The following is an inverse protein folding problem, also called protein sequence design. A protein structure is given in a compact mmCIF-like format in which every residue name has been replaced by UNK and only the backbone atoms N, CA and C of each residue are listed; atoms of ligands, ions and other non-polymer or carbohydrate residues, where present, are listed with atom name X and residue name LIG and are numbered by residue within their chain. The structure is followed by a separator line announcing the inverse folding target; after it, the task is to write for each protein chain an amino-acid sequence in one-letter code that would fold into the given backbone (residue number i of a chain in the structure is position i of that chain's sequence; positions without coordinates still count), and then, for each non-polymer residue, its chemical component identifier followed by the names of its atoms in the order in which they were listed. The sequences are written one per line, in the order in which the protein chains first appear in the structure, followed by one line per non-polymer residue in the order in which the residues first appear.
data_IF_096082828175
#
_entry.id   IF_096082828175
#
_cell.length_a   1.000
_cell.length_b   1.000
_cell.length_c   1.000
_cell.angle_alpha   90.00
_cell.angle_beta   90.00
_cell.angle_gamma   90.00
#
_symmetry.space_group_name_H-M   'P 1'
#
loop_
_entity.id
_entity.type
_entity.pdbx_description
1 polymer ?
#
# COMPACT_ATOMS: atom_id res chain seq x y z
N UNK A 1 -0.68 -42.44 31.01
CA UNK A 1 -1.40 -41.70 30.44
C UNK A 1 -1.21 -40.51 30.73
N UNK A 2 -0.59 -39.74 30.05
CA UNK A 2 -0.22 -38.49 30.06
C UNK A 2 -1.56 -37.74 30.09
N UNK A 3 -1.91 -36.97 31.04
CA UNK A 3 -3.17 -35.71 30.49
C UNK A 3 -2.20 -34.31 30.13
N UNK A 4 -1.98 -34.30 28.81
CA UNK A 4 -1.42 -33.31 28.23
C UNK A 4 -2.37 -31.79 28.45
N UNK A 5 -2.17 -31.63 29.88
CA UNK A 5 -2.50 -30.46 30.01
C UNK A 5 -1.99 -28.89 29.18
N UNK A 6 -3.32 -28.53 28.34
CA UNK A 6 -2.77 -27.30 27.38
C UNK A 6 -3.07 -26.28 28.41
N UNK A 7 -2.01 -25.42 28.32
CA UNK A 7 -1.49 -24.37 29.45
C UNK A 7 -1.94 -23.32 28.69
N UNK A 8 -2.66 -22.50 27.21
CA UNK A 8 -2.89 -21.92 26.73
C UNK A 8 -4.36 -21.86 25.64
N UNK A 9 -5.19 -21.10 25.86
CA UNK A 9 -6.59 -21.28 25.32
C UNK A 9 -6.32 -20.44 23.75
N UNK A 10 -6.32 -21.32 22.66
CA UNK A 10 -5.98 -20.63 21.25
C UNK A 10 -7.19 -20.02 21.38
N UNK A 11 -7.30 -18.47 20.91
CA UNK A 11 -8.52 -17.77 20.54
C UNK A 11 -7.90 -17.55 19.08
N UNK A 12 -8.48 -18.16 18.39
CA UNK A 12 -8.25 -18.23 16.90
C UNK A 12 -9.21 -16.35 16.82
N UNK A 13 -8.41 -15.06 16.80
CA UNK A 13 -8.91 -14.15 16.54
C UNK A 13 -8.38 -13.84 15.19
N UNK A 14 -8.78 -13.92 14.09
CA UNK A 14 -8.45 -13.44 12.63
C UNK A 14 -8.57 -11.81 12.76
N UNK A 15 -7.00 -11.56 12.67
CA UNK A 15 -6.93 -9.67 13.04
C UNK A 15 -5.92 -9.51 11.28
N UNK A 16 -7.21 -9.00 10.56
CA UNK A 16 -6.78 -8.13 9.41
C UNK A 16 -6.43 -6.86 9.42
N UNK A 17 -4.60 -6.47 9.02
CA UNK A 17 -4.27 -5.40 9.05
C UNK A 17 -4.73 -4.97 7.36
N UNK A 18 -5.39 -3.78 6.97
CA UNK A 18 -5.80 -3.41 6.13
C UNK A 18 -5.17 -1.69 5.75
N UNK A 19 -4.40 -1.68 5.06
CA UNK A 19 -3.84 -0.22 4.70
C UNK A 19 -4.87 0.55 3.45
N UNK A 20 -5.47 1.45 3.84
CA UNK A 20 -6.55 2.44 2.98
C UNK A 20 -5.28 3.17 1.85
N UNK A 21 -4.04 3.58 2.41
CA UNK A 21 -2.76 3.85 1.55
C UNK A 21 -1.28 3.70 2.18
N UNK A 22 -0.71 3.97 0.58
CA UNK A 22 0.56 3.54 0.49
C UNK A 22 1.17 4.63 1.76
N UNK A 23 0.88 6.14 2.06
CA UNK A 23 1.53 6.96 3.12
C UNK A 23 0.98 6.21 4.73
N UNK A 24 0.00 5.41 4.41
CA UNK A 24 -0.52 4.75 6.32
C UNK A 24 0.28 3.46 6.25
N UNK A 25 0.79 2.45 5.03
CA UNK A 25 1.26 1.77 5.09
C UNK A 25 2.71 1.82 5.54
N UNK A 26 3.62 2.87 5.00
CA UNK A 26 4.94 3.74 4.89
C UNK A 26 4.91 3.57 6.46
N UNK A 27 3.42 4.65 7.34
CA UNK A 27 4.25 4.99 8.36
C UNK A 27 4.03 4.21 9.28
N UNK A 28 3.17 3.02 9.06
CA UNK A 28 2.47 1.85 9.94
C UNK A 28 3.78 0.85 9.65
N UNK A 29 4.89 0.57 8.70
CA UNK A 29 6.19 0.05 8.27
C UNK A 29 7.29 0.21 8.85
N UNK A 30 7.13 1.61 9.07
CA UNK A 30 8.23 2.41 10.00
C UNK A 30 8.46 2.17 11.53
N UNK A 31 6.97 2.77 11.91
CA UNK A 31 6.72 2.49 13.28
C UNK A 31 6.45 1.00 13.94
N UNK A 32 5.67 0.39 12.95
CA UNK A 32 5.11 -0.45 13.66
C UNK A 32 5.08 -2.17 12.58
N UNK A 33 5.92 -1.67 11.50
CA UNK A 33 6.24 -3.56 10.79
C UNK A 33 7.53 -3.71 10.79
N UNK A 34 8.12 -4.80 11.15
CA UNK A 34 9.49 -5.04 11.00
C UNK A 34 9.30 -6.44 10.29
N UNK A 35 10.58 -7.31 9.33
CA UNK A 35 10.59 -7.77 8.92
C UNK A 35 10.50 -9.63 9.92
N UNK A 36 10.12 -9.09 11.40
CA UNK A 36 10.30 -9.82 12.28
C UNK A 36 8.72 -9.76 13.24
N UNK A 37 8.19 -8.86 12.96
CA UNK A 37 6.88 -8.12 13.97
C UNK A 37 6.13 -7.23 13.30
N UNK A 38 5.19 -7.46 13.75
CA UNK A 38 3.83 -6.00 13.55
C UNK A 38 3.02 -5.30 14.94
N UNK A 39 2.71 -3.89 14.32
CA UNK A 39 2.06 -3.60 15.69
C UNK A 39 0.52 -3.34 15.57
N UNK A 40 -0.18 -3.94 15.78
CA UNK A 40 -1.73 -3.92 15.77
C UNK A 40 -2.57 -3.25 16.58
N UNK A 41 -2.77 -1.79 16.65
CA UNK A 41 -4.22 -0.94 16.95
C UNK A 41 -5.01 -1.46 16.94
N UNK A 42 -6.01 -1.33 18.22
CA UNK A 42 -6.99 -2.05 18.83
C UNK A 42 -7.25 -3.53 19.44
N UNK A 43 -5.76 -3.94 19.07
CA UNK A 43 -5.65 -5.53 18.94
C UNK A 43 -5.30 -5.16 21.08
N UNK A 44 -5.37 -4.18 21.94
CA UNK A 44 -5.13 -4.11 23.23
C UNK A 44 -5.64 -5.17 24.02
N UNK A 45 -6.44 -6.12 23.73
CA UNK A 45 -7.31 -7.12 24.27
C UNK A 45 -6.58 -7.93 24.09
N UNK A 46 -5.63 -8.27 23.18
CA UNK A 46 -4.76 -9.86 22.97
C UNK A 46 -4.11 -10.10 24.51
N UNK A 47 -4.13 -11.66 24.45
CA UNK A 47 -3.37 -11.81 25.60
C UNK A 47 -2.05 -12.04 25.86
N UNK A 48 -1.45 -11.59 26.45
CA UNK A 48 0.10 -11.51 26.18
C UNK A 48 0.66 -13.05 25.89
N UNK A 49 1.71 -13.07 25.15
CA UNK A 49 2.05 -14.31 24.61
C UNK A 49 1.03 -15.43 23.65
N UNK A 50 -0.09 -14.51 24.19
CA UNK A 50 -0.59 -15.43 22.69
C UNK A 50 -0.66 -15.51 21.02
N UNK A 51 -0.28 -16.80 20.45
CA UNK A 51 -0.60 -17.07 19.11
C UNK A 51 -1.88 -16.75 18.66
N UNK A 52 -1.75 -16.08 17.30
CA UNK A 52 -2.95 -15.24 16.51
C UNK A 52 -2.39 -15.35 15.18
N UNK A 53 -3.84 -15.85 14.03
CA UNK A 53 -3.65 -16.11 12.57
C UNK A 53 -3.74 -14.57 12.33
N UNK A 54 -2.85 -14.00 11.36
CA UNK A 54 -3.25 -12.21 11.21
C UNK A 54 -2.82 -12.36 9.66
N UNK A 55 -4.22 -11.92 9.17
CA UNK A 55 -3.85 -11.32 7.39
C UNK A 55 -3.33 -10.00 7.38
N UNK A 56 -2.40 -10.05 6.26
CA UNK A 56 -2.00 -8.87 6.09
C UNK A 56 -2.41 -8.69 4.65
N UNK A 57 -2.70 -7.83 4.08
CA UNK A 57 -3.03 -7.28 2.74
C UNK A 57 -2.12 -6.60 2.22
N UNK A 58 -1.43 -6.96 1.31
CA UNK A 58 0.00 -6.31 0.41
C UNK A 58 -0.67 -5.97 -0.87
N UNK A 59 -0.78 -4.48 -1.49
CA UNK A 59 -1.54 -4.16 -2.44
C UNK A 59 -0.89 -4.38 -3.70
N UNK A 60 -1.34 -5.13 -4.63
CA UNK A 60 -0.24 -5.72 -5.81
C UNK A 60 0.34 -7.29 -5.95
N UNK A 61 0.06 -7.67 -4.35
CA UNK A 61 0.63 -8.84 -3.74
C UNK A 61 0.28 -9.92 -3.37
N UNK A 62 -1.24 -9.56 -2.83
CA UNK A 62 -2.39 -10.29 -2.70
C UNK A 62 -2.42 -10.02 -0.91
N UNK A 63 -2.94 -10.94 -0.59
CA UNK A 63 -3.21 -11.43 0.87
C UNK A 63 -2.56 -12.68 1.64
N UNK A 64 -2.03 -12.29 2.36
CA UNK A 64 -1.27 -13.39 3.24
C UNK A 64 -1.40 -13.69 4.96
N UNK A 65 -1.42 -14.76 5.01
CA UNK A 65 -1.27 -15.41 6.43
C UNK A 65 -0.34 -15.76 7.20
N UNK A 66 -0.35 -14.84 8.28
CA UNK A 66 0.90 -15.50 9.14
C UNK A 66 0.27 -15.82 10.31
N UNK A 67 1.20 -16.68 10.96
CA UNK A 67 0.77 -16.72 12.34
C UNK A 67 1.94 -16.08 13.53
N UNK A 68 1.54 -15.02 14.38
CA UNK A 68 1.83 -14.14 14.93
C UNK A 68 1.64 -14.55 16.51
N UNK A 69 2.73 -14.00 17.28
CA UNK A 69 2.63 -14.00 19.03
C UNK A 69 3.07 -12.63 19.55
N UNK A 70 1.41 -12.42 20.52
CA UNK A 70 2.01 -10.69 21.37
C UNK A 70 2.98 -10.79 21.78
N UNK A 71 3.70 -10.10 21.51
CA UNK A 71 4.86 -9.73 22.55
C UNK A 71 5.20 -8.57 23.47
N UNK A 72 4.02 -7.65 23.36
CA UNK A 72 4.23 -6.52 24.02
C UNK A 72 2.43 -5.96 24.18
N UNK A 73 1.37 -5.41 25.07
CA UNK A 73 0.57 -4.41 24.69
C UNK A 73 0.30 -3.48 25.35
N UNK A 74 -0.19 -2.84 24.85
CA UNK A 74 -0.46 -1.07 24.89
C UNK A 74 -1.56 -0.87 25.82
N UNK A 75 -2.25 -1.01 26.44
CA UNK A 75 -3.70 -0.67 27.01
C UNK A 75 -3.99 1.21 27.15
N UNK A 76 -5.77 1.08 26.89
CA UNK A 76 -6.05 2.59 26.67
C UNK A 76 -5.40 3.46 27.90
N UNK A 77 -5.43 3.06 28.81
CA UNK A 77 -4.26 4.46 29.62
C UNK A 77 -2.96 4.45 29.33
N UNK A 78 -2.09 3.50 29.33
CA UNK A 78 -1.14 4.26 28.72
C UNK A 78 -0.68 4.34 27.37
N UNK A 79 -1.56 4.16 26.58
CA UNK A 79 -1.63 4.78 24.87
C UNK A 79 -1.51 6.37 25.15
N UNK A 80 -2.84 6.34 26.22
CA UNK A 80 -3.12 7.97 26.22
C UNK A 80 -2.04 8.70 27.08
N UNK A 81 -1.21 8.25 27.84
CA UNK A 81 -0.38 8.62 28.99
C UNK A 81 1.07 8.94 27.92
N UNK A 82 1.21 8.22 26.84
CA UNK A 82 2.24 8.00 25.97
C UNK A 82 1.78 8.58 24.93
N UNK A 83 0.66 9.51 24.37
CA UNK A 83 0.45 10.24 22.77
C UNK A 83 -0.14 8.60 21.68
N UNK A 84 0.06 7.63 22.41
CA UNK A 84 0.05 6.35 21.78
C UNK A 84 -1.11 5.94 21.33
N UNK A 85 -1.59 4.97 20.32
CA UNK A 85 -2.94 4.08 20.27
C UNK A 85 -2.99 2.96 20.76
N UNK A 86 -3.56 2.28 21.54
CA UNK A 86 -3.81 1.28 22.60
C UNK A 86 -3.95 0.03 21.04
N UNK A 87 -2.98 -1.00 21.77
CA UNK A 87 -2.91 -2.12 20.81
C UNK A 87 -1.84 -3.26 21.10
N UNK A 88 -1.44 -4.21 20.31
CA UNK A 88 -0.50 -5.46 20.39
C UNK A 88 0.70 -5.33 19.81
N UNK A 89 1.83 -5.78 20.18
CA UNK A 89 2.60 -6.13 19.70
C UNK A 89 3.01 -7.47 18.80
N UNK A 90 3.02 -7.81 18.06
CA UNK A 90 2.72 -8.99 17.16
C UNK A 90 4.37 -9.53 17.06
N UNK A 91 5.10 -10.65 17.20
CA UNK A 91 6.37 -11.24 16.63
C UNK A 91 5.72 -12.27 15.56
N UNK A 92 6.14 -12.45 14.39
CA UNK A 92 5.84 -13.33 13.24
C UNK A 92 6.94 -14.29 13.38
N UNK A 93 6.12 -15.46 14.00
CA UNK A 93 6.46 -16.65 14.47
C UNK A 93 6.63 -17.87 13.33
N UNK A 94 5.16 -17.81 12.57
CA UNK A 94 5.31 -18.74 10.97
C UNK A 94 5.11 -17.90 9.95
N UNK A 95 5.60 -18.05 8.72
CA UNK A 95 4.99 -17.19 7.49
C UNK A 95 4.95 -18.34 6.38
N UNK A 96 4.26 -18.43 5.31
CA UNK A 96 4.15 -18.40 3.91
C UNK A 96 5.90 -18.25 2.91
N UNK A 97 5.92 -19.46 2.44
CA UNK A 97 6.95 -19.28 1.06
C UNK A 97 6.84 -18.04 0.42
N UNK A 98 7.85 -17.33 0.59
CA UNK A 98 7.35 -15.90 -0.56
C UNK A 98 6.84 -14.59 0.56
N UNK A 99 6.45 -14.70 1.28
CA UNK A 99 6.14 -13.72 2.04
C UNK A 99 7.23 -12.66 2.23
N UNK A 100 8.47 -12.57 2.27
CA UNK A 100 9.53 -11.76 2.63
C UNK A 100 9.57 -11.42 1.34
N UNK A 101 9.69 -11.89 0.42
CA UNK A 101 9.78 -11.65 -1.01
C UNK A 101 9.14 -10.71 -1.38
N UNK A 102 7.37 -10.96 -0.87
CA UNK A 102 6.41 -10.07 -1.49
C UNK A 102 6.46 -8.95 -0.70
N UNK A 103 6.54 -8.45 0.79
CA UNK A 103 6.92 -7.71 1.30
C UNK A 103 8.13 -6.72 1.18
N UNK A 104 9.17 -7.28 0.76
CA UNK A 104 10.42 -6.97 -0.04
C UNK A 104 10.08 -6.09 -1.35
N UNK A 105 9.76 -6.99 -2.26
CA UNK A 105 8.84 -6.43 -3.66
C UNK A 105 8.13 -5.24 -3.38
N UNK A 106 6.85 -5.11 -2.52
CA UNK A 106 6.43 -4.18 -1.81
C UNK A 106 7.15 -2.90 -1.61
N UNK A 107 7.50 -2.77 -0.97
CA UNK A 107 8.63 -1.89 -0.39
C UNK A 107 9.37 -1.05 -1.27
N UNK A 108 9.85 -2.28 -2.09
CA UNK A 108 11.23 -1.51 -3.32
C UNK A 108 10.07 -0.76 -4.61
N UNK A 109 8.74 -1.58 -4.77
CA UNK A 109 8.05 -1.09 -5.18
C UNK A 109 7.47 0.64 -5.30
N UNK A 110 7.11 0.42 -3.78
CA UNK A 110 6.61 1.69 -2.88
C UNK A 110 7.78 3.01 -2.74
N UNK A 111 9.20 2.29 -2.85
CA UNK A 111 10.19 3.35 -2.88
C UNK A 111 10.20 4.07 -4.66
N UNK A 112 9.86 2.95 -5.35
CA UNK A 112 9.75 3.26 -7.22
C UNK A 112 8.69 4.45 -7.07
N UNK A 113 7.40 4.17 -6.58
CA UNK A 113 6.24 5.08 -7.07
C UNK A 113 6.21 6.37 -6.54
N UNK A 114 7.38 6.35 -5.45
CA UNK A 114 7.46 7.86 -4.20
C UNK A 114 8.35 8.75 -5.62
N UNK A 115 9.20 8.31 -6.00
CA UNK A 115 10.02 8.86 -7.12
C UNK A 115 9.82 9.73 -8.29
N UNK A 116 8.54 8.56 -8.85
CA UNK A 116 7.53 8.92 -10.19
C UNK A 116 6.33 9.86 -9.28
N UNK A 117 5.91 10.54 -11.13
CA UNK A 117 4.86 10.74 -10.97
C UNK A 117 3.43 10.35 -12.20
N UNK A 118 2.65 10.47 -11.69
CA UNK A 118 1.29 10.01 -12.53
C UNK A 118 0.47 11.70 -13.01
N UNK A 119 0.28 12.03 -14.07
CA UNK A 119 -0.52 13.23 -14.89
C UNK A 119 -1.87 12.40 -14.56
N UNK A 120 -2.97 13.38 -13.82
CA UNK A 120 -4.18 13.40 -13.92
C UNK A 120 -5.36 14.37 -14.24
N UNK A 121 -6.20 14.15 -15.29
CA UNK A 121 -7.05 14.89 -15.37
C UNK A 121 -7.86 15.39 -14.41
N UNK A 122 -7.77 16.85 -14.00
CA UNK A 122 -8.37 17.57 -12.67
C UNK A 122 -9.85 16.87 -12.66
N UNK A 123 -11.01 16.67 -13.58
CA UNK A 123 -11.74 16.05 -13.58
C UNK A 123 -12.03 14.74 -13.26
N UNK A 124 -10.99 14.12 -13.31
CA UNK A 124 -11.01 12.80 -13.16
C UNK A 124 -11.03 12.33 -11.56
N UNK A 125 -11.87 10.31 -11.73
CA UNK A 125 -12.01 9.90 -10.43
C UNK A 125 -11.17 9.36 -11.04
N UNK A 126 -10.34 8.86 -9.53
CA UNK A 126 -8.77 7.99 -9.67
C UNK A 126 -7.81 8.17 -9.17
N UNK A 127 -7.64 9.98 -8.93
CA UNK A 127 -6.79 10.48 -8.43
C UNK A 127 -6.28 9.90 -6.85
N UNK A 128 -7.23 10.01 -5.89
CA UNK A 128 -6.76 9.45 -4.49
C UNK A 128 -6.33 7.78 -4.71
N UNK A 129 -6.86 7.17 -5.91
CA UNK A 129 -6.01 5.66 -6.01
C UNK A 129 -4.65 5.64 -6.06
N UNK A 130 -4.24 6.67 -6.70
CA UNK A 130 -2.84 6.92 -8.01
C UNK A 130 -1.74 7.36 -6.09
N UNK A 131 -2.63 8.49 -5.45
CA UNK A 131 -1.81 8.79 -4.55
C UNK A 131 -1.49 8.25 -3.14
N UNK A 132 -3.05 6.59 -2.85
CA UNK A 132 -3.27 5.85 -2.03
C UNK A 132 -2.07 4.65 -2.56
N UNK A 133 -1.56 4.80 -4.08
CA UNK A 133 -0.68 3.71 -4.21
C UNK A 133 0.70 4.33 -4.08
N UNK A 134 0.88 5.70 -3.89
CA UNK A 134 1.87 6.16 -3.54
C UNK A 134 3.02 6.74 -5.04
N UNK A 135 2.32 7.08 -5.37
CA UNK A 135 2.71 7.76 -6.93
C UNK A 135 2.49 9.32 -6.38
N UNK A 136 3.50 10.54 -7.03
CA UNK A 136 2.96 11.80 -7.21
C UNK A 136 1.89 11.96 -7.77
N UNK A 137 0.88 12.52 -7.38
CA UNK A 137 0.00 13.52 -8.50
C UNK A 137 -0.14 15.01 -8.94
N UNK A 138 0.34 14.67 -10.26
CA UNK A 138 0.18 16.18 -10.83
C UNK A 138 -0.97 16.32 -11.26
N UNK A 139 -1.94 17.27 -11.16
CA UNK A 139 -3.11 17.69 -11.66
C UNK A 139 -2.88 17.82 -13.43
N UNK A 140 -3.48 18.22 -14.03
CA UNK A 140 -3.53 18.07 -15.91
C UNK A 140 -4.35 19.17 -15.88
N UNK A 141 -3.75 20.19 -16.24
CA UNK A 141 -5.25 21.54 -16.44
C UNK A 141 -5.32 21.74 -17.98
N UNK A 142 -4.31 21.21 -19.00
CA UNK A 142 -4.08 21.52 -20.92
C UNK A 142 -3.01 20.69 -20.79
N UNK A 143 -3.53 20.16 -22.32
CA UNK A 143 -2.42 19.59 -23.09
C UNK A 143 -1.38 20.18 -23.34
N UNK A 144 -0.56 21.14 -23.63
CA UNK A 144 0.50 22.20 -22.93
C UNK A 144 1.50 21.68 -21.83
N UNK A 145 0.75 21.77 -20.90
CA UNK A 145 1.30 21.41 -19.44
C UNK A 145 2.18 19.76 -19.69
N UNK A 146 1.79 19.46 -20.60
CA UNK A 146 2.39 17.56 -20.75
C UNK A 146 3.47 17.93 -21.29
N UNK A 147 3.53 18.79 -22.42
CA UNK A 147 5.07 18.79 -23.21
C UNK A 147 6.07 19.43 -22.42
N UNK A 148 5.77 20.48 -21.56
CA UNK A 148 6.35 20.75 -20.46
C UNK A 148 6.73 19.82 -19.70
N UNK A 149 6.03 19.37 -18.84
CA UNK A 149 5.99 18.66 -17.33
C UNK A 149 6.90 17.12 -18.12
N UNK A 150 7.05 16.70 -19.56
CA UNK A 150 7.66 15.43 -19.92
C UNK A 150 9.05 16.19 -20.39
N UNK A 151 9.05 17.65 -20.67
CA UNK A 151 10.42 18.29 -20.92
C UNK A 151 11.35 18.49 -19.91
N UNK A 152 10.92 18.49 -18.21
CA UNK A 152 11.41 18.53 -16.98
C UNK A 152 11.62 17.03 -16.20
N UNK A 153 12.63 16.77 -16.58
CA UNK A 153 13.22 15.44 -16.26
C UNK A 153 13.00 15.38 -14.64
N UNK A 154 12.79 16.30 -13.99
CA UNK A 154 12.72 16.06 -12.69
C UNK A 154 11.44 15.45 -11.86
N UNK A 155 10.47 15.46 -12.32
CA UNK A 155 9.51 15.00 -12.62
C UNK A 155 9.43 13.65 -13.24
N UNK A 156 9.78 12.42 -12.93
CA UNK A 156 10.01 10.88 -13.34
C UNK A 156 8.52 10.51 -14.37
N UNK A 157 7.55 11.13 -15.06
CA UNK A 157 6.30 10.76 -15.05
C UNK A 157 6.41 9.58 -16.37
N UNK A 158 5.29 8.75 -14.87
CA UNK A 158 4.91 7.20 -15.77
C UNK A 158 3.79 7.44 -16.41
N UNK A 159 2.96 7.92 -16.47
CA UNK A 159 1.84 7.63 -17.07
C UNK A 159 0.60 9.59 -17.09
N UNK A 160 -0.24 9.44 -17.82
CA UNK A 160 -0.93 10.82 -17.91
C UNK A 160 -1.91 10.14 -18.23
N UNK A 161 -3.47 10.24 -17.23
CA UNK A 161 -4.44 9.87 -16.99
C UNK A 161 -5.63 11.08 -17.70
N UNK A 162 -6.27 10.38 -18.84
CA UNK A 162 -7.03 11.39 -19.55
C UNK A 162 -8.61 10.77 -19.43
N UNK A 163 -10.02 11.43 -19.95
CA UNK A 163 -10.95 10.93 -19.95
C UNK A 163 -11.03 10.10 -21.11
N UNK A 164 -11.28 8.94 -22.11
CA UNK A 164 -11.62 8.33 -22.89
C UNK A 164 -11.66 9.08 -23.97
N UNK A 165 -12.96 10.38 -23.91
CA UNK A 165 -13.19 11.51 -24.78
C UNK A 165 -11.91 12.35 -25.70
N UNK A 166 -10.76 12.73 -24.30
CA UNK A 166 -10.09 13.75 -24.65
C UNK A 166 -8.81 12.56 -25.24
N UNK A 167 -8.77 11.58 -25.13
CA UNK A 167 -7.34 10.46 -25.46
C UNK A 167 -7.03 10.59 -26.70
N UNK A 168 -7.28 11.54 -28.26
CA UNK A 168 -6.82 11.57 -29.01
C UNK A 168 -6.25 12.74 -29.48
N UNK A 169 -6.51 13.84 -28.83
CA UNK A 169 -6.07 15.26 -28.75
C UNK A 169 -4.34 15.14 -27.33
N UNK A 170 -5.03 14.31 -26.52
CA UNK A 170 -3.19 14.04 -25.59
C UNK A 170 -2.33 13.32 -26.39
N UNK A 171 -2.69 12.22 -27.61
CA UNK A 171 -1.87 11.70 -28.39
C UNK A 171 -1.62 12.39 -29.26
N UNK A 172 -1.86 13.01 -29.97
CA UNK A 172 -1.56 13.49 -31.04
C UNK A 172 -0.70 15.33 -31.09
N UNK A 173 -1.08 15.84 -29.69
CA UNK A 173 0.11 16.73 -29.45
C UNK A 173 1.62 16.45 -28.58
N UNK A 174 1.70 14.99 -28.52
CA UNK A 174 2.75 14.28 -27.96
C UNK A 174 3.46 13.34 -29.09
N UNK A 175 4.92 13.39 -28.91
CA UNK A 175 6.00 12.63 -29.49
C UNK A 175 5.35 11.15 -29.57
N UNK A 176 5.58 10.70 -30.69
CA UNK A 176 5.57 9.10 -30.86
C UNK A 176 5.84 8.07 -29.47
N UNK A 177 7.03 8.63 -28.74
CA UNK A 177 7.73 8.57 -27.32
C UNK A 177 6.85 8.25 -26.58
N UNK A 178 6.11 9.37 -26.25
CA UNK A 178 4.94 9.74 -25.26
C UNK A 178 4.01 9.77 -25.04
N UNK A 179 3.38 9.06 -26.39
CA UNK A 179 1.82 8.37 -26.80
C UNK A 179 1.53 7.25 -26.14
N UNK A 180 2.99 6.14 -25.98
CA UNK A 180 2.28 5.08 -24.67
C UNK A 180 2.18 5.41 -23.30
N UNK A 181 2.37 7.00 -22.91
CA UNK A 181 2.37 7.52 -21.53
C UNK A 181 1.24 7.28 -21.47
N UNK A 182 -0.01 7.79 -22.18
CA UNK A 182 -1.38 7.94 -22.23
C UNK A 182 -2.07 7.26 -21.78
N UNK A 183 -2.96 6.97 -20.64
CA UNK A 183 -3.93 5.67 -20.94
C UNK A 183 -5.54 6.50 -20.37
N UNK A 184 -6.13 5.74 -21.25
CA UNK A 184 -7.49 6.41 -21.16
C UNK A 184 -8.16 5.86 -19.72
N UNK A 185 -9.00 6.45 -19.17
CA UNK A 185 -9.86 5.88 -18.06
C UNK A 185 -10.54 6.58 -17.81
N UNK A 186 -12.33 5.77 -17.26
CA UNK A 186 -13.37 6.34 -17.02
C UNK A 186 -14.07 5.94 -15.91
N UNK A 187 -13.41 4.76 -15.21
CA UNK A 187 -13.85 4.08 -14.06
C UNK A 187 -12.82 3.59 -13.29
N UNK A 188 -12.90 3.69 -11.73
CA UNK A 188 -12.43 3.24 -11.03
C UNK A 188 -11.32 1.89 -10.83
N UNK A 189 -12.43 1.10 -11.57
CA UNK A 189 -11.46 -0.58 -11.83
C UNK A 189 -10.68 -0.24 -12.84
N UNK A 190 -10.50 0.30 -13.86
CA UNK A 190 -9.76 0.68 -14.63
C UNK A 190 -8.21 1.38 -14.17
N UNK A 191 -8.64 2.47 -13.23
CA UNK A 191 -6.96 2.74 -12.43
C UNK A 191 -6.33 1.70 -12.15
N UNK A 192 -7.18 1.01 -11.15
CA UNK A 192 -6.43 -0.35 -10.79
C UNK A 192 -5.56 -1.06 -11.73
N UNK A 193 -6.11 -1.34 -12.88
CA UNK A 193 -5.60 -2.46 -13.66
C UNK A 193 -4.48 -0.93 -14.25
N UNK A 194 -4.61 0.08 -14.60
CA UNK A 194 -3.47 1.06 -15.11
C UNK A 194 -2.55 1.05 -14.03
N UNK A 195 -2.81 1.30 -12.67
CA UNK A 195 -1.32 0.85 -12.01
C UNK A 195 -0.81 -0.05 -11.97
N UNK A 196 -1.71 -1.58 -11.85
CA UNK A 196 -0.54 -2.47 -11.91
C UNK A 196 0.40 -2.86 -13.59
N UNK A 197 -0.10 -2.02 -14.61
CA UNK A 197 0.16 -1.72 -16.05
C UNK A 197 1.91 -0.62 -15.81
N UNK A 198 1.23 0.02 -15.06
CA UNK A 198 2.67 1.25 -14.50
C UNK A 198 3.21 0.50 -13.68
N UNK A 199 3.04 -0.38 -12.91
CA UNK A 199 4.27 -1.10 -11.84
C UNK A 199 4.93 -2.18 -12.63
N UNK A 200 4.55 -2.76 -13.75
CA UNK A 200 5.29 -3.58 -14.40
C UNK A 200 6.10 -2.82 -15.03
N UNK A 201 6.45 -1.65 -15.21
CA UNK A 201 7.13 -0.91 -15.99
C UNK A 201 8.69 -0.65 -15.44
N UNK A 202 9.16 -1.45 -14.05
CA UNK A 202 10.09 -1.53 -13.05
C UNK A 202 10.01 -2.77 -12.47
#
# INVERSE_FOLDING_TARGET
MGVEQRRHPRHVVRLSVRYTNAAQFVNDYVENLSTGGLYIVGAHLLPLHSETEVVIDLPGHGTWTVRARSTFVIGVEAARASGRKAGAGMEIIEKPPGFDDALLGYLLRLGCRREHAVMIDEGMVGRSQFEDAGYQVIALQSEDEVAIALADDSAKILAIIVPPARLDGYRDSLGERSKSLVFPAATVDEIADIIARIDSLF
#
